data_IF_204650405865
#
_entry.id   IF_204650405865
#
_cell.length_a   1.000
_cell.length_b   1.000
_cell.length_c   1.000
_cell.angle_alpha   90.00
_cell.angle_beta   90.00
_cell.angle_gamma   90.00
#
_symmetry.space_group_name_H-M   'P 1'
#
loop_
_entity.id
_entity.type
_entity.pdbx_description
1 polymer ?
#
# COMPACT_ATOMS: atom_id res chain seq x y z
N UNK A 1 -33.54 14.80 33.44
CA UNK A 1 -33.71 14.03 32.20
C UNK A 1 -32.24 15.09 31.28
N UNK A 2 -31.27 14.42 31.55
CA UNK A 2 -30.23 15.26 31.10
C UNK A 2 -30.43 15.04 28.94
N UNK A 3 -30.68 16.55 28.44
CA UNK A 3 -30.19 16.39 27.04
C UNK A 3 -29.28 15.69 26.44
N UNK A 4 -29.53 14.86 25.12
CA UNK A 4 -28.40 13.97 24.57
C UNK A 4 -28.04 14.74 23.35
N UNK A 5 -26.74 15.39 23.80
CA UNK A 5 -26.42 16.30 22.63
C UNK A 5 -26.07 15.53 21.04
N UNK A 6 -26.73 15.79 19.88
CA UNK A 6 -27.01 14.75 18.89
C UNK A 6 -25.92 15.37 17.92
N UNK A 7 -24.97 16.50 18.05
CA UNK A 7 -24.35 16.91 16.87
C UNK A 7 -22.44 16.62 18.37
N UNK A 8 -21.99 15.72 18.38
CA UNK A 8 -20.88 15.32 18.72
C UNK A 8 -20.08 16.07 17.66
N UNK A 9 -18.78 17.07 17.99
CA UNK A 9 -17.74 16.70 16.60
C UNK A 9 -17.06 15.47 17.05
N UNK A 10 -16.71 14.71 15.59
CA UNK A 10 -15.93 13.05 16.14
C UNK A 10 -14.13 13.89 16.07
N UNK A 11 -13.63 13.95 17.10
CA UNK A 11 -12.19 15.23 17.30
C UNK A 11 -11.43 13.45 16.75
N UNK A 12 -10.86 13.70 14.94
CA UNK A 12 -10.35 13.03 14.86
C UNK A 12 -8.36 13.64 15.02
N UNK A 13 -7.63 12.67 15.51
CA UNK A 13 -6.11 13.29 15.40
C UNK A 13 -5.64 13.00 14.22
N UNK A 14 -4.92 13.48 13.56
CA UNK A 14 -4.12 13.48 12.32
C UNK A 14 -2.68 13.62 12.69
N UNK A 15 -1.98 12.15 12.94
CA UNK A 15 -0.64 12.48 13.13
C UNK A 15 0.23 12.31 11.88
N UNK A 16 1.48 13.32 12.00
CA UNK A 16 2.11 13.18 11.13
C UNK A 16 3.62 12.84 11.32
N UNK A 17 3.15 11.71 10.36
CA UNK A 17 4.57 10.32 10.24
C UNK A 17 5.82 10.75 9.62
N UNK A 18 6.83 10.73 9.95
CA UNK A 18 8.22 10.89 9.22
C UNK A 18 8.36 10.62 7.95
N UNK A 19 7.69 8.84 8.35
CA UNK A 19 8.60 8.10 7.08
C UNK A 19 7.06 7.82 6.35
N UNK A 20 6.66 7.89 4.72
CA UNK A 20 5.29 7.13 4.47
C UNK A 20 6.12 5.73 4.54
N UNK A 21 4.67 5.25 4.90
CA UNK A 21 5.02 3.36 5.15
C UNK A 21 5.23 3.18 3.78
N UNK A 22 6.44 2.43 4.00
CA UNK A 22 6.74 1.85 2.82
C UNK A 22 6.15 0.23 2.95
N UNK A 23 5.81 -0.13 1.46
CA UNK A 23 5.65 -1.78 1.06
C UNK A 23 6.35 -2.77 1.92
N UNK A 24 7.51 -2.75 1.46
CA UNK A 24 8.61 -3.63 1.68
C UNK A 24 9.93 -3.04 2.14
N UNK A 25 10.70 -3.21 3.08
CA UNK A 25 12.18 -2.94 3.32
C UNK A 25 13.04 -3.72 2.83
N UNK A 26 12.56 -4.59 1.53
CA UNK A 26 13.34 -5.55 0.83
C UNK A 26 13.66 -4.51 -0.40
N UNK A 27 15.26 -4.09 -0.84
CA UNK A 27 15.62 -3.15 -2.47
C UNK A 27 15.60 -3.87 -3.30
N UNK A 28 15.15 -3.85 -4.22
CA UNK A 28 14.74 -4.32 -5.51
C UNK A 28 15.98 -4.12 -6.54
N UNK A 29 17.67 -4.80 -5.97
CA UNK A 29 18.71 -4.40 -6.80
C UNK A 29 18.50 -5.47 -7.91
N UNK A 30 17.85 -6.40 -7.95
CA UNK A 30 17.35 -7.44 -9.57
C UNK A 30 15.90 -7.67 -9.66
N UNK A 31 15.38 -8.35 -10.86
CA UNK A 31 14.19 -8.71 -10.99
C UNK A 31 13.89 -9.47 -10.10
N UNK A 32 14.68 -10.48 -9.56
CA UNK A 32 14.01 -12.16 -9.00
C UNK A 32 13.67 -11.02 -7.57
N UNK A 33 14.20 -10.47 -6.92
CA UNK A 33 13.83 -9.80 -5.87
C UNK A 33 12.35 -8.97 -6.02
N UNK A 34 11.80 -8.85 -6.96
CA UNK A 34 10.57 -8.35 -6.91
C UNK A 34 9.25 -9.24 -7.26
N UNK A 35 10.17 -10.71 -7.73
CA UNK A 35 9.15 -12.04 -7.64
C UNK A 35 9.34 -12.03 -6.84
N UNK A 36 10.09 -12.29 -5.69
CA UNK A 36 9.90 -12.90 -3.91
C UNK A 36 9.39 -12.05 -2.89
N UNK A 37 9.32 -10.68 -3.28
CA UNK A 37 8.54 -9.94 -2.02
C UNK A 37 6.99 -9.43 -3.07
N UNK A 38 6.85 -9.91 -4.41
CA UNK A 38 5.46 -9.78 -4.98
C UNK A 38 4.59 -10.69 -5.40
N UNK A 39 5.34 -12.20 -5.27
CA UNK A 39 4.82 -13.10 -5.62
C UNK A 39 3.51 -14.04 -4.64
N UNK A 40 3.62 -13.72 -3.48
CA UNK A 40 2.59 -14.38 -2.63
C UNK A 40 1.04 -13.19 -2.96
N UNK A 41 1.67 -12.15 -3.34
CA UNK A 41 0.58 -11.15 -3.75
C UNK A 41 0.14 -11.18 -5.13
N UNK A 42 0.77 -11.92 -6.06
CA UNK A 42 0.17 -12.08 -7.32
C UNK A 42 -0.40 -14.07 -7.37
N UNK A 43 -0.17 -14.37 -6.96
CA UNK A 43 -0.33 -15.77 -6.43
C UNK A 43 -1.94 -15.77 -6.04
N UNK A 44 -2.93 -14.40 -5.19
CA UNK A 44 -3.89 -14.13 -4.95
C UNK A 44 -4.79 -13.87 -6.28
N UNK A 45 -4.41 -13.49 -7.42
CA UNK A 45 -4.98 -13.21 -8.49
C UNK A 45 -5.57 -13.80 -9.41
N UNK A 46 -6.90 -14.47 -10.18
CA UNK A 46 -6.97 -15.51 -10.72
C UNK A 46 -7.09 -14.78 -12.07
N UNK A 47 -6.90 -13.70 -11.89
CA UNK A 47 -6.91 -12.95 -13.24
C UNK A 47 -5.41 -12.24 -13.80
N UNK A 48 -5.30 -11.76 -15.14
CA UNK A 48 -4.18 -10.83 -15.23
C UNK A 48 -4.68 -9.69 -14.88
N UNK A 49 -3.21 -9.39 -14.28
CA UNK A 49 -3.30 -7.92 -13.39
C UNK A 49 -1.92 -7.17 -13.52
N UNK A 50 -2.09 -5.91 -14.33
CA UNK A 50 -0.89 -4.96 -14.37
C UNK A 50 -0.52 -4.59 -12.94
N UNK A 51 0.59 -4.04 -12.66
CA UNK A 51 1.21 -4.27 -11.60
C UNK A 51 1.95 -2.56 -11.41
N UNK A 52 1.72 -1.38 -11.09
CA UNK A 52 3.00 -0.74 -11.06
C UNK A 52 3.18 0.02 -9.36
N UNK A 53 4.97 -0.15 -8.91
CA UNK A 53 5.65 -0.43 -8.12
C UNK A 53 6.32 0.66 -7.91
N UNK A 54 6.40 1.67 -7.15
CA UNK A 54 6.69 3.12 -7.00
C UNK A 54 7.98 3.10 -6.24
N UNK A 55 9.34 3.13 -6.49
CA UNK A 55 10.49 2.95 -6.00
C UNK A 55 10.73 4.43 -5.17
N UNK A 56 11.51 3.75 -4.20
CA UNK A 56 12.53 5.34 -3.29
C UNK A 56 13.49 5.36 -4.15
N UNK A 57 14.37 6.31 -3.63
CA UNK A 57 15.88 6.44 -4.35
C UNK A 57 16.57 5.49 -3.87
N UNK A 58 16.55 4.40 -3.26
CA UNK A 58 17.04 3.58 -2.68
C UNK A 58 16.52 1.88 -3.03
N UNK A 59 15.84 2.30 -4.25
CA UNK A 59 14.97 1.21 -4.92
C UNK A 59 13.97 0.02 -3.72
N UNK A 60 13.67 1.13 -2.60
CA UNK A 60 12.64 0.58 -1.62
C UNK A 60 11.29 0.22 -2.16
N UNK A 61 10.32 -0.47 -2.03
CA UNK A 61 9.46 -0.45 -2.67
C UNK A 61 8.62 0.60 -1.69
N UNK A 62 7.81 1.84 -1.86
CA UNK A 62 7.06 2.35 -1.27
C UNK A 62 5.62 1.99 -1.36
N UNK A 63 4.77 1.95 -2.18
CA UNK A 63 3.46 1.42 -2.82
C UNK A 63 3.76 0.27 -4.44
N UNK A 64 2.47 -0.28 -4.21
CA UNK A 64 1.99 -1.02 -5.33
C UNK A 64 0.90 -1.04 -5.76
N UNK A 65 0.08 -0.49 -6.93
CA UNK A 65 -0.98 -0.29 -7.78
C UNK A 65 -1.37 -1.16 -8.43
N UNK A 66 -2.46 -2.51 -8.22
CA UNK A 66 -2.99 -2.96 -9.26
C UNK A 66 -4.04 -2.95 -9.76
N UNK A 67 -3.92 -3.22 -11.15
CA UNK A 67 -4.94 -2.95 -12.00
C UNK A 67 -5.48 -4.49 -12.70
N UNK A 68 -6.83 -4.81 -12.89
CA UNK A 68 -6.80 -6.26 -12.98
C UNK A 68 -7.53 -5.93 -14.69
N UNK A 69 -6.67 -6.95 -15.48
CA UNK A 69 -6.82 -6.25 -16.98
C UNK A 69 -8.13 -6.97 -17.62
N UNK A 70 -8.84 -6.83 -18.53
CA UNK A 70 -10.10 -6.76 -18.91
C UNK A 70 -9.85 -6.82 -20.30
N UNK A 71 -9.36 -8.03 -20.97
CA UNK A 71 -9.68 -8.56 -22.46
C UNK A 71 -10.60 -9.14 -22.98
#
# INVERSE_FOLDING_TARGET
>A
MPKKNDFKLDVVSVRLVKDAPIYSEHTFNNPADIAAVMGDCMCQFDREVVCVVNLRSDLKPINVHLQVLVL
#
